data_IF_350892842364
#
_entry.id   IF_350892842364
#
_cell.length_a   1.000
_cell.length_b   1.000
_cell.length_c   1.000
_cell.angle_alpha   90.00
_cell.angle_beta   90.00
_cell.angle_gamma   90.00
#
_symmetry.space_group_name_H-M   'P 1'
#
loop_
_entity.id
_entity.type
_entity.pdbx_description
1 polymer ?
#
# COMPACT_ATOMS: atom_id res chain seq x y z
N UNK A 1 -14.73 -30.55 -7.00
CA UNK A 1 -14.74 -29.74 -6.02
C UNK A 1 -14.31 -29.01 -5.27
N UNK A 2 -15.10 -27.94 -5.27
CA UNK A 2 -13.85 -26.59 -5.04
C UNK A 2 -14.61 -26.40 -3.61
N UNK A 3 -13.76 -26.55 -2.60
CA UNK A 3 -13.77 -26.48 -0.93
C UNK A 3 -12.74 -26.17 -0.60
N UNK A 4 -13.15 -24.62 -0.10
CA UNK A 4 -12.40 -24.53 1.92
C UNK A 4 -11.03 -24.34 1.66
N UNK A 5 -10.52 -22.88 0.88
CA UNK A 5 -9.63 -22.02 1.57
C UNK A 5 -10.16 -20.50 1.95
N UNK A 6 -10.90 -20.41 2.51
CA UNK A 6 -11.40 -18.70 3.35
C UNK A 6 -12.00 -19.77 4.84
N UNK A 7 -11.35 -20.68 5.13
CA UNK A 7 -11.88 -21.10 6.60
C UNK A 7 -10.87 -20.68 7.98
N UNK A 8 -11.10 -19.54 8.61
CA UNK A 8 -10.61 -18.88 9.83
C UNK A 8 -9.01 -20.06 10.28
N UNK A 9 -7.74 -19.53 9.86
CA UNK A 9 -6.55 -20.54 9.57
C UNK A 9 -6.19 -20.96 11.29
N UNK A 10 -6.82 -20.11 12.24
CA UNK A 10 -6.47 -20.49 13.67
C UNK A 10 -7.35 -21.67 14.46
N UNK A 11 -8.56 -21.61 13.92
CA UNK A 11 -9.12 -23.18 13.73
C UNK A 11 -8.76 -24.06 13.31
N UNK A 12 -8.23 -24.18 12.22
CA UNK A 12 -7.54 -25.46 11.75
C UNK A 12 -6.45 -25.43 11.89
N UNK A 13 -5.61 -24.64 13.10
CA UNK A 13 -4.32 -24.69 13.33
C UNK A 13 -4.66 -25.20 14.76
N UNK A 14 -5.62 -24.80 15.85
CA UNK A 14 -5.84 -25.87 16.90
C UNK A 14 -6.10 -26.90 16.52
N UNK A 15 -6.76 -27.50 15.22
CA UNK A 15 -7.54 -28.91 15.18
C UNK A 15 -6.53 -29.64 14.65
N UNK A 16 -5.37 -29.31 13.97
CA UNK A 16 -4.43 -29.96 13.32
C UNK A 16 -3.34 -30.63 14.87
N UNK A 17 -3.17 -29.77 15.33
CA UNK A 17 -1.49 -29.86 16.40
C UNK A 17 -2.88 -30.67 17.76
N UNK A 18 -4.08 -30.26 17.97
CA UNK A 18 -5.09 -31.27 18.82
C UNK A 18 -4.43 -32.75 18.19
N UNK A 19 -5.45 -33.28 16.84
CA UNK A 19 -5.23 -34.04 16.60
C UNK A 19 -3.46 -34.70 16.22
N UNK A 20 -2.79 -34.34 16.14
CA UNK A 20 -1.34 -34.94 15.95
C UNK A 20 -1.11 -35.14 17.71
N UNK A 21 -1.76 -34.57 19.30
CA UNK A 21 -1.83 -34.70 20.02
C UNK A 21 -2.45 -36.28 20.36
N UNK A 22 -2.84 -36.82 19.69
CA UNK A 22 -4.69 -37.52 19.86
C UNK A 22 -5.67 -37.55 20.36
N UNK A 23 -5.45 -35.90 20.88
CA UNK A 23 -6.59 -35.32 21.85
C UNK A 23 -7.73 -34.90 21.43
N UNK A 24 -9.02 -35.44 21.93
CA UNK A 24 -10.47 -35.49 21.78
C UNK A 24 -10.80 -33.88 21.84
N UNK A 25 -11.89 -33.30 21.50
CA UNK A 25 -12.03 -32.01 21.55
C UNK A 25 -12.35 -31.82 22.84
N UNK A 26 -13.22 -32.84 23.81
CA UNK A 26 -13.39 -32.82 25.41
C UNK A 26 -12.25 -32.94 26.30
N UNK A 27 -11.37 -33.82 26.00
CA UNK A 27 -10.12 -33.87 26.57
C UNK A 27 -9.28 -32.80 26.27
N UNK A 28 -8.91 -32.02 24.94
CA UNK A 28 -8.42 -30.14 25.06
C UNK A 28 -9.23 -29.26 25.85
N UNK A 29 -10.29 -29.75 26.24
CA UNK A 29 -11.16 -28.68 27.22
C UNK A 29 -10.52 -29.37 28.46
N UNK A 30 -11.09 -30.56 28.85
CA UNK A 30 -10.48 -30.46 30.11
C UNK A 30 -8.78 -30.48 30.61
N UNK A 31 -8.34 -30.17 29.91
CA UNK A 31 -6.35 -29.84 30.27
C UNK A 31 -6.76 -27.87 30.34
N UNK A 32 -7.67 -27.29 29.37
CA UNK A 32 -7.60 -25.89 29.37
C UNK A 32 -8.12 -25.59 30.50
N UNK A 33 -9.09 -26.29 30.96
CA UNK A 33 -9.92 -26.00 32.72
C UNK A 33 -8.72 -26.39 33.59
N UNK A 34 -7.94 -27.57 33.47
CA UNK A 34 -6.74 -27.70 34.07
C UNK A 34 -5.71 -26.70 34.40
N UNK A 35 -5.11 -26.05 33.12
CA UNK A 35 -4.23 -24.92 33.57
C UNK A 35 -4.51 -23.90 33.76
N UNK A 36 -5.93 -23.41 33.21
CA UNK A 36 -6.58 -22.39 33.57
C UNK A 36 -6.72 -21.82 35.09
N UNK A 37 -7.44 -22.92 35.87
CA UNK A 37 -7.75 -23.18 37.21
C UNK A 37 -9.28 -23.30 36.63
N UNK A 38 -9.80 -22.96 35.65
CA UNK A 38 -10.99 -22.43 35.74
C UNK A 38 -12.46 -24.01 35.37
N UNK A 39 -13.54 -24.05 35.72
CA UNK A 39 -14.45 -25.23 35.13
C UNK A 39 -15.13 -24.65 34.14
N UNK A 40 -14.78 -23.67 32.90
CA UNK A 40 -16.10 -23.12 32.37
C UNK A 40 -15.73 -23.52 31.01
N UNK A 41 -15.19 -24.25 30.41
CA UNK A 41 -14.76 -24.55 29.36
C UNK A 41 -15.11 -25.56 28.56
N UNK A 42 -16.29 -26.01 28.05
CA UNK A 42 -16.92 -27.09 27.54
C UNK A 42 -16.24 -27.70 25.96
N UNK A 43 -16.54 -28.79 25.84
CA UNK A 43 -16.14 -29.04 24.44
C UNK A 43 -16.54 -28.48 23.12
N UNK A 44 -17.68 -27.88 23.34
CA UNK A 44 -18.35 -27.02 22.70
C UNK A 44 -17.66 -25.28 22.38
N UNK A 45 -16.98 -25.47 23.41
CA UNK A 45 -16.30 -24.07 23.23
C UNK A 45 -15.10 -24.21 22.04
N UNK A 46 -14.57 -25.82 22.27
CA UNK A 46 -13.65 -25.75 21.38
C UNK A 46 -13.69 -26.28 20.08
N UNK A 47 -14.88 -27.38 19.83
CA UNK A 47 -15.36 -27.54 18.66
C UNK A 47 -15.81 -25.96 17.37
N UNK A 48 -16.19 -24.66 18.39
CA UNK A 48 -16.76 -23.59 17.81
C UNK A 48 -15.39 -22.72 17.21
N UNK A 49 -14.43 -23.03 17.92
CA UNK A 49 -12.77 -21.89 17.58
C UNK A 49 -12.54 -23.18 16.54
N UNK A 50 -12.69 -24.36 16.73
CA UNK A 50 -11.84 -25.18 15.30
C UNK A 50 -12.68 -25.09 14.07
N UNK A 51 -14.56 -24.84 14.14
CA UNK A 51 -14.97 -24.38 12.41
C UNK A 51 -14.85 -23.02 12.51
N UNK A 52 -14.17 -22.28 13.70
CA UNK A 52 -14.02 -20.45 13.39
C UNK A 52 -15.01 -19.81 13.54
N UNK A 53 -16.09 -20.40 14.13
CA UNK A 53 -17.28 -19.47 14.38
C UNK A 53 -17.04 -18.57 15.83
N UNK A 54 -16.02 -19.16 16.71
CA UNK A 54 -15.16 -18.31 17.89
C UNK A 54 -14.14 -18.26 17.86
N UNK A 55 -13.05 -16.88 18.35
CA UNK A 55 -11.95 -17.24 18.41
C UNK A 55 -11.53 -17.19 19.99
N UNK A 56 -10.83 -18.18 20.54
CA UNK A 56 -9.74 -17.75 21.72
C UNK A 56 -9.35 -16.38 22.09
N UNK A 57 -9.93 -15.87 22.94
CA UNK A 57 -9.52 -14.23 23.17
C UNK A 57 -7.87 -14.11 23.65
N UNK A 58 -7.32 -13.41 24.15
CA UNK A 58 -5.69 -13.49 24.65
C UNK A 58 -5.74 -13.72 26.09
N UNK A 59 -7.18 -13.98 26.69
CA UNK A 59 -6.89 -14.88 28.17
C UNK A 59 -6.79 -16.41 27.48
N UNK A 60 -7.32 -16.37 26.66
CA UNK A 60 -6.81 -18.33 26.50
C UNK A 60 -6.19 -18.55 25.39
N UNK A 61 -5.55 -17.85 24.76
CA UNK A 61 -4.57 -17.80 23.67
C UNK A 61 -3.41 -18.70 24.24
N UNK A 62 -2.76 -18.19 25.48
CA UNK A 62 -1.50 -18.73 26.23
C UNK A 62 -1.67 -20.25 26.75
N UNK A 63 -3.14 -20.53 27.08
CA UNK A 63 -3.67 -21.88 27.76
C UNK A 63 -3.80 -23.31 26.80
N UNK A 64 -4.27 -22.15 25.35
CA UNK A 64 -4.43 -23.44 24.20
C UNK A 64 -2.96 -23.62 23.52
N UNK A 65 -1.97 -22.60 24.09
CA UNK A 65 -0.39 -22.94 23.26
C UNK A 65 0.22 -23.84 24.45
N UNK A 66 0.18 -24.23 25.81
CA UNK A 66 0.54 -24.41 26.80
C UNK A 66 -0.19 -25.79 26.76
N UNK A 67 -1.80 -26.37 26.40
CA UNK A 67 -2.25 -27.64 26.19
C UNK A 67 -1.98 -28.29 24.39
N UNK A 68 -1.45 -27.20 23.97
CA UNK A 68 -1.24 -27.93 23.04
C UNK A 68 0.40 -28.16 22.70
N UNK A 69 1.13 -27.62 23.36
CA UNK A 69 2.58 -28.13 23.34
C UNK A 69 3.06 -27.36 22.34
N UNK A 70 3.01 -26.06 21.64
CA UNK A 70 3.22 -25.34 20.26
C UNK A 70 3.62 -23.65 21.15
N UNK A 71 4.94 -23.26 21.07
CA UNK A 71 4.75 -22.20 21.14
C UNK A 71 3.40 -21.17 20.75
N UNK A 72 3.93 -19.69 21.70
CA UNK A 72 2.30 -19.11 21.70
C UNK A 72 2.32 -18.13 20.64
N UNK A 73 3.49 -17.76 19.96
CA UNK A 73 3.86 -16.55 18.76
C UNK A 73 2.96 -17.30 17.23
N UNK A 74 2.90 -18.88 17.66
CA UNK A 74 2.78 -19.84 16.51
C UNK A 74 1.24 -19.32 16.46
N UNK A 75 0.42 -19.44 17.30
CA UNK A 75 -1.02 -19.17 17.67
C UNK A 75 -1.18 -17.67 17.91
N UNK A 76 -0.77 -16.79 18.00
CA UNK A 76 -0.65 -14.99 17.92
C UNK A 76 -0.43 -14.66 16.77
N UNK A 77 0.46 -15.45 15.84
CA UNK A 77 0.66 -14.75 14.22
C UNK A 77 -0.87 -14.63 13.84
N UNK A 78 -1.33 -16.30 13.71
CA UNK A 78 -2.96 -16.26 12.90
C UNK A 78 -4.06 -15.71 13.33
N UNK A 79 -3.78 -15.15 15.00
CA UNK A 79 -4.59 -14.50 15.60
C UNK A 79 -4.92 -12.90 14.90
N UNK A 80 -3.53 -12.60 14.62
CA UNK A 80 -3.02 -11.53 14.33
C UNK A 80 -3.40 -11.21 12.70
N UNK A 81 -3.53 -11.76 11.95
CA UNK A 81 -3.92 -12.77 10.39
C UNK A 81 -5.41 -12.14 10.47
N UNK A 82 -6.22 -13.08 11.58
CA UNK A 82 -7.33 -13.12 11.54
C UNK A 82 -8.13 -12.06 11.35
N UNK A 83 -7.34 -10.85 12.91
CA UNK A 83 -7.98 -9.32 13.25
C UNK A 83 -7.79 -8.38 12.03
N UNK A 84 -6.56 -8.89 11.36
CA UNK A 84 -6.33 -8.05 10.39
C UNK A 84 -7.76 -8.43 9.23
N UNK A 85 -7.43 -9.41 8.42
CA UNK A 85 -8.68 -9.91 7.99
C UNK A 85 -10.27 -9.25 8.40
N UNK A 86 -10.49 -9.49 9.33
CA UNK A 86 -11.86 -8.92 10.16
C UNK A 86 -12.13 -7.86 9.83
N UNK A 87 -10.55 -6.77 10.35
CA UNK A 87 -10.86 -5.68 10.27
C UNK A 87 -11.25 -4.64 9.00
N UNK A 88 -10.56 -5.98 7.61
CA UNK A 88 -10.36 -5.27 6.09
C UNK A 88 -11.93 -5.75 5.36
N UNK A 89 -12.77 -6.82 6.02
CA UNK A 89 -14.04 -7.43 5.64
C UNK A 89 -15.05 -6.39 6.42
N UNK A 90 -14.61 -5.47 7.44
CA UNK A 90 -16.00 -4.60 7.98
C UNK A 90 -15.93 -3.29 7.22
N UNK A 91 -14.68 -2.42 6.72
CA UNK A 91 -14.82 -1.32 6.51
C UNK A 91 -15.14 -0.74 4.65
N UNK A 92 -15.77 -2.50 4.07
CA UNK A 92 -15.66 -2.03 2.60
C UNK A 92 -17.44 -2.35 2.01
N UNK A 93 -18.04 -1.43 1.18
CA UNK A 93 -18.73 -1.75 0.76
C UNK A 93 -18.44 -2.06 -0.43
N UNK A 94 -17.72 -3.60 -0.83
CA UNK A 94 -17.91 -4.75 -1.98
C UNK A 94 -17.41 -4.55 -3.23
N UNK A 95 -17.50 -3.29 -3.67
CA UNK A 95 -16.95 -3.23 -5.62
C UNK A 95 -15.49 -2.97 -5.97
N UNK A 96 -15.03 -2.16 -5.12
CA UNK A 96 -13.87 -2.01 -5.68
C UNK A 96 -12.03 -2.01 -4.94
N UNK A 97 -12.57 -2.97 -3.55
CA UNK A 97 -11.32 -3.43 -3.15
C UNK A 97 -10.68 -4.80 -3.77
N UNK A 98 -11.47 -5.64 -4.70
CA UNK A 98 -11.21 -6.55 -5.16
C UNK A 98 -9.32 -6.71 -5.91
N UNK A 99 -8.93 -5.38 -5.75
CA UNK A 99 -8.03 -5.21 -6.37
C UNK A 99 -6.40 -4.91 -5.88
N UNK A 100 -6.26 -4.61 -4.65
CA UNK A 100 -5.69 -4.08 -4.00
C UNK A 100 -4.61 -5.33 -3.91
N UNK A 101 -3.45 -4.95 -4.22
CA UNK A 101 -1.87 -5.84 -3.77
C UNK A 101 -1.79 -5.75 -2.47
N UNK A 102 -2.16 -7.34 -1.52
CA UNK A 102 -1.41 -7.27 -0.51
C UNK A 102 -0.11 -6.70 -0.33
N UNK A 103 0.96 -6.61 -0.76
CA UNK A 103 2.57 -5.58 -0.60
C UNK A 103 1.84 -4.14 -0.40
N UNK A 104 0.38 -3.62 -1.22
CA UNK A 104 0.36 -2.47 -0.71
C UNK A 104 0.11 -2.30 0.91
N UNK A 105 -0.16 -3.20 1.39
CA UNK A 105 -1.31 -2.81 2.79
C UNK A 105 0.26 -2.96 3.78
N UNK A 106 1.24 -3.88 3.57
CA UNK A 106 2.39 -4.12 3.70
C UNK A 106 3.26 -3.06 3.80
N UNK A 107 3.39 -2.33 3.01
CA UNK A 107 3.75 -1.15 2.48
C UNK A 107 3.40 0.53 3.68
N UNK A 108 2.11 0.24 3.61
CA UNK A 108 0.96 0.83 4.24
C UNK A 108 1.74 1.02 5.54
N UNK A 109 1.35 -0.20 5.94
CA UNK A 109 1.88 -1.10 7.95
C UNK A 109 3.62 -0.55 8.22
N UNK A 110 4.16 -0.26 6.78
CA UNK A 110 5.71 0.31 6.91
C UNK A 110 5.86 1.85 7.40
N UNK A 111 5.36 2.74 5.98
CA UNK A 111 5.27 4.03 6.12
C UNK A 111 4.59 4.48 7.69
N UNK A 112 3.49 3.98 7.82
CA UNK A 112 2.93 4.27 9.05
C UNK A 112 3.38 4.06 10.68
N UNK A 113 4.59 2.80 10.66
CA UNK A 113 5.28 2.94 11.59
C UNK A 113 6.23 3.62 11.33
N UNK A 114 6.73 4.14 10.16
CA UNK A 114 7.97 5.01 10.11
C UNK A 114 9.38 4.22 9.49
N UNK A 115 8.90 3.05 8.83
CA UNK A 115 10.18 2.42 8.87
C UNK A 115 10.31 2.46 6.74
N UNK A 116 10.91 3.09 6.25
CA UNK A 116 11.36 3.57 4.57
C UNK A 116 11.71 2.04 4.21
N UNK A 117 12.25 1.50 4.79
CA UNK A 117 12.89 0.15 4.45
C UNK A 117 12.66 -0.59 2.63
N UNK A 118 10.99 -1.42 2.91
CA UNK A 118 10.34 -1.79 2.10
C UNK A 118 10.61 -0.52 0.37
N UNK A 119 11.15 0.75 0.87
CA UNK A 119 10.83 1.70 -0.06
C UNK A 119 11.96 2.40 -0.77
N UNK A 120 12.95 1.20 -0.24
CA UNK A 120 14.34 1.63 -0.63
C UNK A 120 15.40 1.12 -1.30
N UNK A 121 15.09 -0.23 -2.03
CA UNK A 121 15.30 -1.26 -2.47
C UNK A 121 15.30 -0.98 -4.22
N UNK A 122 14.02 -1.60 -4.10
CA UNK A 122 13.07 -1.38 -5.95
C UNK A 122 12.42 -0.14 -5.93
N UNK A 123 12.54 0.18 -7.06
CA UNK A 123 11.29 1.20 -7.36
C UNK A 123 9.84 0.24 -7.86
N UNK A 124 9.23 1.15 -6.64
CA UNK A 124 7.79 0.45 -7.11
C UNK A 124 6.99 0.76 -8.22
N UNK A 125 6.24 -0.20 -8.54
CA UNK A 125 5.28 0.41 -9.66
C UNK A 125 4.05 1.13 -9.82
N UNK A 126 3.73 1.54 -10.54
CA UNK A 126 3.10 2.55 -10.80
C UNK A 126 1.30 1.98 -10.16
N UNK A 127 0.87 0.42 -10.18
CA UNK A 127 0.14 0.07 -9.43
C UNK A 127 0.13 0.06 -8.13
N UNK A 128 1.09 -0.64 -7.73
CA UNK A 128 1.70 -0.19 -6.04
C UNK A 128 1.53 1.07 -5.73
N UNK A 129 2.27 2.03 -6.13
CA UNK A 129 1.51 3.18 -6.06
C UNK A 129 0.56 3.72 -5.72
N UNK A 130 -0.26 3.84 -6.57
CA UNK A 130 -1.78 4.34 -6.41
C UNK A 130 -2.07 3.55 -5.43
N UNK A 131 -2.21 1.98 -5.03
CA UNK A 131 -2.81 1.25 -4.25
C UNK A 131 -2.49 1.71 -2.61
N UNK A 132 -1.13 1.89 -2.48
CA UNK A 132 -0.38 2.80 -1.74
C UNK A 132 -0.82 4.42 -0.87
N UNK A 133 -1.08 5.23 -2.08
CA UNK A 133 -1.87 6.65 -2.00
C UNK A 133 -3.00 6.68 -1.84
N UNK A 134 -3.83 6.23 -2.34
CA UNK A 134 -5.69 5.50 -1.71
C UNK A 134 -5.19 5.42 -0.37
N UNK A 135 -5.05 4.56 0.38
CA UNK A 135 -5.08 3.89 1.19
C UNK A 135 -3.67 5.38 2.58
N UNK A 136 -2.62 5.41 2.16
CA UNK A 136 -2.69 6.68 2.70
C UNK A 136 -2.93 7.84 2.83
N UNK A 137 -3.54 8.20 1.65
CA UNK A 137 -4.48 9.38 1.82
C UNK A 137 -5.33 10.24 3.29
N UNK A 138 -5.72 8.94 3.63
CA UNK A 138 -6.47 8.68 4.57
C UNK A 138 -6.03 9.16 6.47
N UNK A 139 -4.39 8.78 6.13
CA UNK A 139 -3.35 9.35 6.82
C UNK A 139 -2.57 10.21 6.92
N UNK A 140 -2.47 11.40 7.61
CA UNK A 140 -1.52 12.59 7.85
C UNK A 140 -0.25 12.06 7.63
N UNK A 141 -0.12 11.51 8.74
CA UNK A 141 1.43 10.96 9.54
C UNK A 141 1.86 10.55 8.61
N UNK A 142 1.16 9.53 7.52
CA UNK A 142 1.77 8.83 6.52
C UNK A 142 2.41 9.42 5.30
N UNK A 143 1.27 10.41 4.59
CA UNK A 143 2.07 11.32 3.57
C UNK A 143 2.96 12.45 4.39
N UNK A 144 2.94 12.89 5.46
CA UNK A 144 3.99 13.68 6.23
C UNK A 144 5.39 12.94 6.31
N UNK A 145 5.46 11.62 6.27
CA UNK A 145 6.77 10.81 6.31
C UNK A 145 7.06 10.57 4.87
N UNK A 146 6.30 10.30 3.85
CA UNK A 146 6.26 10.20 2.59
C UNK A 146 6.87 11.69 1.71
N UNK A 147 6.31 12.65 2.18
CA UNK A 147 7.14 13.75 1.98
C UNK A 147 8.58 14.29 2.46
N UNK A 148 9.01 13.48 3.86
CA UNK A 148 9.95 13.85 4.10
C UNK A 148 11.26 12.73 3.63
N UNK A 149 10.40 11.67 3.16
CA UNK A 149 11.59 10.37 2.54
C UNK A 149 11.74 11.01 1.50
N UNK A 150 10.59 12.00 0.19
CA UNK A 150 11.06 11.96 -0.85
C UNK A 150 11.77 13.31 -1.26
N UNK A 151 11.93 14.18 0.08
CA UNK A 151 12.62 15.08 0.21
C UNK A 151 14.16 15.20 0.35
N UNK A 152 14.55 14.17 1.74
CA UNK A 152 15.89 14.40 2.40
C UNK A 152 16.25 12.53 2.47
N UNK A 153 15.59 11.37 1.61
CA UNK A 153 15.62 10.09 1.31
C UNK A 153 16.94 9.72 1.23
N UNK A 154 18.02 8.74 1.92
CA UNK A 154 19.60 8.46 1.20
C UNK A 154 19.33 7.33 0.51
N UNK A 155 18.52 7.49 -0.63
CA UNK A 155 18.75 6.67 -1.37
C UNK A 155 17.62 7.56 -2.50
N UNK A 156 18.26 7.58 -3.96
CA UNK A 156 17.43 7.59 -5.29
C UNK A 156 16.22 7.13 -5.39
N UNK A 157 16.02 6.16 -5.02
CA UNK A 157 14.87 4.98 -4.82
C UNK A 157 13.52 5.24 -4.28
N UNK A 158 14.02 5.79 -2.59
CA UNK A 158 13.58 5.93 -1.62
C UNK A 158 12.76 7.15 -2.43
N UNK A 159 12.98 8.17 -2.50
CA UNK A 159 13.26 9.20 -2.67
C UNK A 159 11.73 9.22 -4.17
N UNK A 160 12.29 8.61 -5.19
CA UNK A 160 11.09 8.10 -6.29
C UNK A 160 10.03 7.50 -5.94
N UNK A 161 10.13 6.97 -4.77
CA UNK A 161 9.13 5.68 -4.47
C UNK A 161 8.31 6.60 -3.64
N UNK A 162 8.57 7.45 -2.54
CA UNK A 162 8.07 8.40 -1.72
C UNK A 162 7.23 9.12 -2.90
N UNK A 163 8.25 9.82 -4.16
CA UNK A 163 7.39 10.77 -4.95
C UNK A 163 6.41 10.21 -5.54
N UNK A 164 6.51 9.02 -5.83
CA UNK A 164 5.81 8.11 -6.99
C UNK A 164 3.92 8.08 -6.23
N UNK A 165 4.06 7.99 -4.55
CA UNK A 165 2.79 7.75 -3.97
C UNK A 165 2.61 8.63 -3.98
N UNK A 166 3.09 9.99 -3.39
CA UNK A 166 2.30 11.70 -3.23
C UNK A 166 2.10 11.99 -4.21
N UNK A 167 2.52 11.97 -5.62
CA UNK A 167 1.68 11.91 -6.58
C UNK A 167 0.76 11.71 -7.33
N UNK A 168 0.12 10.76 -6.48
CA UNK A 168 -1.15 9.80 -6.86
C UNK A 168 -1.98 10.35 -5.77
N UNK A 169 -1.49 10.88 -4.71
CA UNK A 169 -2.68 11.33 -3.62
C UNK A 169 -3.75 12.70 -3.66
N UNK A 170 -4.54 12.11 -4.42
CA UNK A 170 -5.88 13.27 -4.64
C UNK A 170 -6.03 13.98 -3.23
N UNK A 171 -6.39 15.34 -3.53
CA UNK A 171 -6.93 16.15 -2.24
C UNK A 171 -5.93 16.79 -0.86
N UNK A 172 -4.60 16.31 -1.38
CA UNK A 172 -3.90 16.88 -1.15
C UNK A 172 -2.51 17.66 -2.06
N UNK A 173 -3.22 19.18 -2.41
CA UNK A 173 -2.11 20.37 -3.12
C UNK A 173 -0.80 20.49 -2.75
N UNK A 174 -0.59 20.87 -1.74
CA UNK A 174 0.71 20.97 -1.06
C UNK A 174 2.09 19.83 -1.79
N UNK A 175 1.38 18.50 -1.33
CA UNK A 175 2.05 17.29 -1.53
C UNK A 175 2.48 17.07 -3.03
N UNK A 176 1.16 17.74 -4.02
CA UNK A 176 1.52 17.40 -5.22
C UNK A 176 2.48 18.45 -6.00
N UNK A 177 2.46 19.88 -5.01
CA UNK A 177 3.19 21.28 -5.77
C UNK A 177 4.56 20.69 -5.09
N UNK A 178 4.76 19.75 -3.90
CA UNK A 178 6.07 19.28 -3.58
C UNK A 178 7.42 18.19 -4.58
N UNK A 179 5.92 17.55 -4.93
CA UNK A 179 6.10 16.56 -6.24
C UNK A 179 7.08 17.15 -7.31
N UNK A 180 6.05 18.00 -8.01
CA UNK A 180 6.74 19.18 -9.11
C UNK A 180 8.33 19.74 -8.59
N UNK A 181 8.34 19.87 -7.32
CA UNK A 181 9.51 20.81 -6.87
C UNK A 181 10.39 19.64 -7.16
N UNK A 182 10.21 18.33 -6.50
CA UNK A 182 11.30 18.05 -6.32
C UNK A 182 11.79 17.22 -7.54
N UNK A 183 10.90 16.95 -8.59
CA UNK A 183 11.32 16.50 -10.13
C UNK A 183 11.90 17.79 -10.59
N UNK A 184 11.67 18.90 -10.21
CA UNK A 184 12.50 20.21 -11.07
C UNK A 184 13.64 19.81 -10.72
N UNK A 185 14.19 19.68 -9.34
CA UNK A 185 15.65 20.00 -8.42
C UNK A 185 16.38 18.55 -7.98
N UNK A 186 15.59 17.73 -8.03
CA UNK A 186 16.62 16.27 -8.06
C UNK A 186 16.59 15.31 -9.32
N UNK A 187 17.53 15.56 -9.95
CA UNK A 187 17.65 14.43 -11.12
C UNK A 187 17.92 13.34 -11.39
N UNK A 188 18.42 12.99 -9.87
CA UNK A 188 17.81 10.96 -9.69
C UNK A 188 16.73 10.29 -9.67
N UNK A 189 15.88 11.30 -8.74
CA UNK A 189 14.35 11.11 -8.69
C UNK A 189 13.50 11.62 -10.07
N UNK A 190 14.09 12.74 -10.79
CA UNK A 190 13.57 12.86 -11.85
C UNK A 190 13.84 11.35 -13.18
N UNK A 191 15.43 11.44 -13.47
CA UNK A 191 15.01 9.96 -14.46
C UNK A 191 14.92 9.16 -14.08
N UNK A 192 14.63 8.46 -12.98
CA UNK A 192 13.84 7.01 -12.27
C UNK A 192 12.24 7.24 -12.63
N UNK A 193 12.18 8.74 -12.32
CA UNK A 193 10.17 8.76 -12.81
C UNK A 193 9.75 8.90 -14.18
N UNK A 194 11.02 9.69 -15.09
CA UNK A 194 11.20 9.17 -16.60
C UNK A 194 10.96 8.08 -17.47
N UNK A 195 12.03 7.42 -16.67
CA UNK A 195 12.28 6.17 -17.17
C UNK A 195 10.74 5.12 -17.11
N UNK A 196 10.23 4.73 -15.43
CA UNK A 196 9.07 4.19 -15.34
C UNK A 196 7.93 4.94 -16.04
N UNK A 197 7.54 6.45 -16.39
CA UNK A 197 6.74 6.60 -17.05
C UNK A 197 6.84 5.82 -18.54
N UNK A 198 8.13 6.88 -19.66
CA UNK A 198 8.51 5.78 -20.79
C UNK A 198 8.39 4.36 -20.76
N UNK A 199 8.61 3.85 -19.99
CA UNK A 199 8.40 2.35 -20.38
C UNK A 199 6.86 2.15 -19.70
N UNK A 200 5.84 2.63 -19.61
CA UNK A 200 4.20 2.42 -19.01
C UNK A 200 3.84 3.50 -20.01
N UNK A 201 3.57 4.32 -21.16
CA UNK A 201 3.29 5.17 -21.52
C UNK A 201 3.82 5.65 -22.94
N UNK A 202 4.72 4.95 -23.50
CA UNK A 202 5.85 5.47 -24.63
C UNK A 202 6.03 6.87 -24.24
N UNK A 203 7.05 7.32 -25.68
CA UNK A 203 7.26 8.24 -25.87
C UNK A 203 6.98 9.22 -26.86
N UNK A 204 5.97 8.73 -27.68
CA UNK A 204 5.47 9.76 -28.25
C UNK A 204 4.71 10.39 -28.12
N UNK A 205 4.11 11.64 -29.07
CA UNK A 205 3.50 12.95 -28.75
C UNK A 205 2.02 12.41 -28.56
N UNK A 206 1.63 11.98 -29.35
CA UNK A 206 0.37 11.41 -28.44
C UNK A 206 0.25 10.38 -27.31
N UNK A 207 1.20 10.14 -27.04
CA UNK A 207 1.19 8.98 -25.71
C UNK A 207 1.64 10.20 -24.94
N UNK A 208 2.47 11.06 -24.47
CA UNK A 208 2.54 12.28 -23.82
C UNK A 208 1.58 13.12 -23.84
N UNK A 209 0.59 13.92 -24.81
CA UNK A 209 -0.51 14.26 -24.97
C UNK A 209 -1.59 14.01 -24.22
N UNK A 210 -1.89 12.52 -23.88
CA UNK A 210 -2.97 11.90 -23.20
C UNK A 210 -2.65 11.96 -22.10
N UNK A 211 -1.31 11.65 -21.44
CA UNK A 211 -0.60 11.57 -20.00
C UNK A 211 -0.79 13.11 -19.47
N UNK A 212 -0.22 14.38 -20.02
CA UNK A 212 -0.16 15.27 -19.71
C UNK A 212 -1.39 15.48 -19.08
N UNK A 213 -2.85 15.27 -19.70
CA UNK A 213 -4.26 15.73 -19.72
C UNK A 213 -4.48 14.25 -18.23
N UNK A 214 -3.62 13.59 -18.09
CA UNK A 214 -4.36 12.13 -16.97
C UNK A 214 -4.57 12.95 -15.54
N UNK A 215 -5.36 12.81 -14.90
CA UNK A 215 -5.62 13.79 -13.64
C UNK A 215 -4.86 12.62 -12.55
N UNK A 216 -4.45 11.74 -12.67
CA UNK A 216 -4.32 10.44 -11.87
C UNK A 216 -3.14 10.59 -11.39
N UNK A 217 -2.27 11.05 -12.08
CA UNK A 217 -0.64 11.22 -11.20
C UNK A 217 -0.14 12.56 -12.10
N UNK A 218 0.28 13.29 -10.79
CA UNK A 218 0.42 14.98 -11.14
C UNK A 218 2.18 15.01 -11.34
N UNK A 219 2.94 13.83 -11.02
CA UNK A 219 4.50 13.61 -11.13
C UNK A 219 4.74 13.18 -13.17
N UNK A 220 3.54 11.88 -13.12
CA UNK A 220 3.60 12.11 -14.79
C UNK A 220 3.39 13.14 -15.33
N UNK A 221 2.18 13.92 -15.28
CA UNK A 221 2.22 15.06 -16.16
C UNK A 221 3.41 16.78 -16.19
N UNK A 222 4.10 16.34 -15.06
CA UNK A 222 4.99 17.30 -14.91
C UNK A 222 6.30 16.30 -15.80
N UNK A 223 6.32 15.25 -16.03
CA UNK A 223 7.52 14.37 -16.69
C UNK A 223 6.84 14.65 -18.04
N UNK A 224 5.62 14.28 -18.37
CA UNK A 224 5.33 14.27 -19.71
C UNK A 224 5.19 15.99 -20.34
N UNK A 225 5.48 17.21 -19.44
CA UNK A 225 4.88 18.58 -20.11
C UNK A 225 6.57 18.86 -20.50
N UNK A 226 7.82 18.11 -19.55
CA UNK A 226 9.11 18.15 -19.95
C UNK A 226 9.74 17.38 -20.79
N UNK A 227 8.79 15.74 -21.56
CA UNK A 227 9.35 15.11 -23.07
C UNK A 227 8.81 16.36 -24.04
N UNK A 228 7.25 16.32 -23.75
CA UNK A 228 6.31 17.14 -24.87
C UNK A 228 7.28 18.58 -25.19
N UNK A 229 8.09 19.38 -23.66
CA UNK A 229 9.07 20.40 -24.23
C UNK A 229 9.83 20.41 -25.15
N UNK A 230 10.64 19.23 -24.86
CA UNK A 230 11.93 18.90 -25.82
C UNK A 230 11.49 18.53 -27.38
N UNK A 231 10.08 17.85 -27.25
CA UNK A 231 9.74 17.77 -28.92
C UNK A 231 9.63 19.10 -29.39
N UNK A 232 8.59 20.15 -28.82
CA UNK A 232 8.81 21.08 -29.45
C UNK A 232 7.96 21.23 -30.37
N UNK A 233 7.22 20.16 -31.08
CA UNK A 233 6.46 19.94 -32.26
C UNK A 233 5.09 21.25 -32.06
N UNK A 234 4.68 21.64 -33.18
CA UNK A 234 3.08 21.90 -32.95
C UNK A 234 2.27 21.26 -31.89
N UNK A 235 2.17 19.54 -32.79
CA UNK A 235 1.41 19.13 -31.27
C UNK A 235 1.59 18.96 -30.02
N UNK A 236 3.14 19.00 -29.77
CA UNK A 236 3.09 18.61 -28.45
C UNK A 236 3.05 20.37 -27.80
N UNK A 237 3.42 21.60 -28.09
CA UNK A 237 2.78 22.52 -27.96
C UNK A 237 1.45 23.08 -27.47
N UNK A 238 0.37 22.73 -28.67
CA UNK A 238 -0.87 22.53 -28.58
C UNK A 238 -1.61 21.58 -27.04
N UNK A 239 -0.83 20.54 -27.16
CA UNK A 239 -0.98 19.56 -25.92
C UNK A 239 -0.55 20.08 -24.62
N UNK A 240 0.91 21.04 -24.25
CA UNK A 240 1.11 21.75 -23.49
C UNK A 240 0.43 23.15 -23.14
N UNK A 241 -0.18 23.80 -24.24
CA UNK A 241 -1.12 24.85 -23.88
C UNK A 241 -2.68 24.31 -23.50
N UNK A 242 -3.31 22.86 -23.81
CA UNK A 242 -4.20 22.59 -23.20
C UNK A 242 -4.14 22.36 -21.44
N UNK A 243 -2.88 21.39 -21.52
CA UNK A 243 -2.66 21.17 -20.20
C UNK A 243 -2.75 22.38 -19.17
N UNK A 244 -2.14 23.24 -19.76
CA UNK A 244 -1.65 24.86 -18.99
C UNK A 244 -3.33 25.54 -18.30
N UNK A 245 -4.31 25.61 -18.78
CA UNK A 245 -5.39 25.58 -18.59
C UNK A 245 -6.22 25.06 -17.70
N UNK A 246 -5.64 23.63 -17.92
CA UNK A 246 -6.62 22.21 -17.04
C UNK A 246 -5.53 21.83 -15.22
N UNK A 247 -4.68 22.07 -15.26
CA UNK A 247 -3.66 20.94 -14.23
C UNK A 247 -4.18 22.10 -12.83
N UNK A 248 -4.75 21.25 -12.22
CA UNK A 248 -4.93 21.78 -10.95
C UNK A 248 -3.64 22.14 -9.76
N UNK A 249 -2.49 21.31 -10.40
CA UNK A 249 -1.12 21.49 -9.52
C UNK A 249 -0.54 22.68 -9.97
N UNK A 250 -0.18 23.56 -8.97
CA UNK A 250 0.41 25.10 -9.53
C UNK A 250 1.73 25.08 -9.82
N UNK A 251 2.70 23.86 -9.39
CA UNK A 251 3.88 24.19 -9.70
C UNK A 251 3.90 23.08 -10.95
N UNK A 252 2.99 22.69 -11.61
CA UNK A 252 2.80 21.76 -12.77
C UNK A 252 2.30 22.94 -13.26
N UNK A 253 1.12 23.48 -13.61
CA UNK A 253 0.77 24.57 -14.13
C UNK A 253 2.45 25.67 -14.95
N UNK A 254 2.97 25.84 -13.43
CA UNK A 254 4.48 26.40 -13.48
C UNK A 254 5.61 25.99 -14.49
N UNK A 255 5.56 24.80 -14.52
CA UNK A 255 6.35 23.53 -15.02
C UNK A 255 5.91 23.54 -16.59
N UNK A 256 4.61 23.94 -16.80
CA UNK A 256 3.97 23.81 -18.49
C UNK A 256 4.39 25.05 -18.81
N UNK A 257 4.26 26.15 -17.87
CA UNK A 257 4.37 27.71 -18.78
C UNK A 257 5.64 27.89 -19.47
N UNK A 258 6.84 27.29 -19.05
CA UNK A 258 8.06 27.37 -19.43
C UNK A 258 8.54 26.88 -20.45
N UNK A 259 8.23 25.81 -20.67
CA UNK A 259 8.70 25.16 -22.66
C UNK A 259 7.77 26.02 -23.65
N UNK A 260 6.77 26.74 -22.96
CA UNK A 260 5.83 27.33 -23.98
C UNK A 260 6.72 28.87 -24.23
N UNK A 261 7.50 29.32 -23.23
CA UNK A 261 7.82 30.07 -23.63
C UNK A 261 9.19 29.82 -23.78
N UNK A 262 10.08 29.15 -24.22
CA UNK A 262 11.15 28.33 -24.05
C UNK A 262 12.57 28.61 -23.09
N UNK A 263 12.00 28.33 -22.06
CA UNK A 263 12.41 27.82 -20.57
C UNK A 263 12.24 26.42 -20.53
N UNK A 264 13.77 25.75 -19.71
CA UNK A 264 13.60 24.76 -19.16
C UNK A 264 12.82 24.61 -17.34
N UNK A 265 12.20 23.73 -17.74
CA UNK A 265 11.44 23.66 -16.04
C UNK A 265 12.57 22.99 -14.43
N UNK A 266 13.67 22.67 -15.22
CA UNK A 266 14.36 22.44 -14.62
C UNK A 266 15.24 23.59 -14.42
N UNK A 267 15.53 24.69 -14.87
CA UNK A 267 16.55 25.66 -14.48
C UNK A 267 15.45 26.55 -13.84
#
# INVERSE_FOLDING_TARGET
MPDNEGKPALGRLIREHRNALGYSQGRLAELLCQISGTATLTREYVSRWERGQRSPGRYWLPHVAAALQVPLHVLEAEEVKRRQFLRLTAQTSAASLLDIPDTATELLASIAGGDPGPLTEVQTTHRTDLAVSRLASTDRSSVLRLARWMADGNTAVLRVNAAGILAKTAGQPDALDDVALTLARDEQTRDRYLWALTLRVGSTVPALAAEVLNPRDAGARWCATRLLGQDGSPAARRALATALRRDPVRENVRAIGLPLTGADPCT
#
